data_IF_503317001657
#
_entry.id   IF_503317001657
#
_cell.length_a   1.000
_cell.length_b   1.000
_cell.length_c   1.000
_cell.angle_alpha   90.00
_cell.angle_beta   90.00
_cell.angle_gamma   90.00
#
_symmetry.space_group_name_H-M   'P 1'
#
loop_
_entity.id
_entity.type
_entity.pdbx_description
1 polymer ?
#
# COMPACT_ATOMS: atom_id res chain seq x y z
N UNK A 1 29.50 6.29 -31.74
CA UNK A 1 30.00 6.71 -30.28
C UNK A 1 28.60 5.86 -29.47
N UNK A 2 27.82 6.10 -30.12
CA UNK A 2 25.88 5.84 -29.33
C UNK A 2 25.90 4.14 -29.38
N UNK A 3 26.10 3.52 -29.89
CA UNK A 3 26.08 2.15 -30.07
C UNK A 3 26.99 1.68 -28.24
N UNK A 4 28.06 1.83 -28.32
CA UNK A 4 28.37 1.34 -27.36
C UNK A 4 28.33 1.74 -25.76
N UNK A 5 27.92 2.63 -26.04
CA UNK A 5 27.30 3.87 -25.00
C UNK A 5 25.94 2.92 -24.11
N UNK A 6 25.30 3.02 -25.23
CA UNK A 6 23.46 2.17 -25.33
C UNK A 6 23.67 0.66 -24.74
N UNK A 7 24.98 -0.10 -25.51
CA UNK A 7 25.33 -1.29 -24.95
C UNK A 7 25.30 -1.72 -24.01
N UNK A 8 26.35 -0.74 -22.69
CA UNK A 8 26.74 -0.67 -21.53
C UNK A 8 26.14 0.25 -20.44
N UNK A 9 25.67 1.01 -21.08
CA UNK A 9 24.73 1.77 -19.56
C UNK A 9 23.57 1.84 -19.51
N UNK A 10 22.67 1.33 -20.78
CA UNK A 10 21.26 1.25 -20.82
C UNK A 10 20.31 -0.24 -21.44
N UNK A 11 21.24 -0.73 -22.10
CA UNK A 11 20.73 -2.25 -21.93
C UNK A 11 21.40 -3.41 -20.94
N UNK A 12 21.69 -2.84 -19.66
CA UNK A 12 22.03 -3.22 -18.91
C UNK A 12 21.44 -2.76 -17.73
N UNK A 13 20.35 -1.68 -17.54
CA UNK A 13 19.00 -1.24 -17.29
C UNK A 13 17.94 -1.67 -16.98
N UNK A 14 18.15 -2.87 -18.11
CA UNK A 14 16.49 -3.52 -17.97
C UNK A 14 17.06 -5.40 -18.00
N UNK A 15 17.02 -5.87 -16.57
CA UNK A 15 17.15 -7.41 -16.48
C UNK A 15 15.44 -8.07 -17.27
N UNK A 16 15.48 -8.84 -17.81
CA UNK A 16 14.66 -9.91 -18.37
C UNK A 16 14.43 -11.09 -17.74
N UNK A 17 13.56 -11.43 -17.20
CA UNK A 17 13.58 -13.14 -16.97
C UNK A 17 12.36 -13.90 -17.48
N UNK A 18 12.96 -15.10 -18.13
CA UNK A 18 11.51 -16.40 -18.43
C UNK A 18 11.48 -17.41 -17.67
N UNK A 19 10.32 -17.59 -16.79
CA UNK A 19 10.06 -18.27 -16.04
C UNK A 19 10.96 -18.27 -14.33
N UNK A 20 11.73 -16.82 -14.51
CA UNK A 20 12.81 -16.81 -13.22
C UNK A 20 13.70 -16.80 -13.88
N UNK A 21 14.29 -17.50 -15.11
CA UNK A 21 15.97 -17.73 -15.56
C UNK A 21 16.37 -16.50 -16.24
N UNK A 22 16.96 -16.09 -15.90
CA UNK A 22 17.70 -14.49 -16.77
C UNK A 22 17.93 -15.10 -18.19
N UNK A 23 17.30 -14.09 -18.84
CA UNK A 23 17.08 -14.36 -20.69
C UNK A 23 18.66 -13.55 -20.63
N UNK A 24 18.94 -14.01 -22.28
CA UNK A 24 20.19 -13.52 -22.99
C UNK A 24 20.14 -11.78 -22.89
N UNK A 25 21.42 -11.06 -22.71
CA UNK A 25 21.04 -9.59 -22.60
C UNK A 25 20.71 -9.13 -24.27
N UNK A 26 19.64 -8.36 -24.36
CA UNK A 26 19.23 -7.64 -25.71
C UNK A 26 19.93 -7.76 -27.05
N UNK A 27 19.73 -7.88 -27.95
CA UNK A 27 20.16 -7.06 -29.20
C UNK A 27 19.79 -5.62 -29.30
N UNK A 28 20.63 -4.68 -29.19
CA UNK A 28 20.25 -3.42 -29.23
C UNK A 28 20.51 -2.64 -30.65
N UNK A 29 19.75 -2.00 -30.85
CA UNK A 29 19.32 -1.72 -32.50
C UNK A 29 18.84 -0.17 -32.63
N UNK A 30 18.86 0.43 -33.69
CA UNK A 30 18.52 1.77 -34.76
C UNK A 30 18.62 2.73 -33.01
N UNK A 31 19.67 3.02 -32.30
CA UNK A 31 19.73 3.82 -31.54
C UNK A 31 19.84 5.45 -32.53
N UNK A 32 18.86 6.38 -31.79
CA UNK A 32 18.46 7.44 -32.12
C UNK A 32 18.17 8.63 -31.56
N UNK A 33 18.42 10.19 -31.84
CA UNK A 33 17.88 11.10 -30.59
C UNK A 33 17.08 12.37 -31.77
N UNK A 34 16.03 12.28 -30.69
CA UNK A 34 14.76 13.16 -30.99
C UNK A 34 14.69 13.95 -30.32
N UNK A 35 13.90 14.80 -30.66
CA UNK A 35 12.89 15.83 -30.00
C UNK A 35 12.01 15.66 -28.84
N UNK A 36 12.07 16.16 -27.75
CA UNK A 36 10.81 16.02 -26.75
C UNK A 36 9.80 16.00 -27.15
N UNK A 37 9.12 16.73 -27.92
CA UNK A 37 8.30 17.23 -28.52
C UNK A 37 7.30 15.60 -29.49
N UNK A 38 8.17 15.07 -30.03
CA UNK A 38 8.10 14.03 -30.91
C UNK A 38 6.88 12.67 -29.93
N UNK A 39 6.26 12.78 -30.76
CA UNK A 39 4.69 12.04 -30.11
C UNK A 39 4.89 10.06 -30.73
N UNK A 40 6.33 9.37 -31.55
CA UNK A 40 5.98 8.47 -32.05
C UNK A 40 6.08 7.18 -31.16
N UNK A 41 5.79 7.54 -29.71
CA UNK A 41 5.68 6.78 -28.61
C UNK A 41 4.76 6.75 -28.29
N UNK A 42 3.62 7.28 -28.60
CA UNK A 42 2.85 7.22 -28.19
C UNK A 42 1.63 5.43 -28.78
N UNK A 43 2.11 5.34 -29.81
CA UNK A 43 1.41 3.61 -29.55
C UNK A 43 2.57 3.06 -30.33
N UNK A 44 2.45 1.52 -29.98
CA UNK A 44 3.61 0.49 -30.27
C UNK A 44 4.03 0.65 -31.97
N UNK A 45 2.96 0.49 -32.76
CA UNK A 45 2.69 0.48 -34.26
C UNK A 45 3.85 2.13 -34.81
N UNK A 46 3.26 3.41 -34.46
CA UNK A 46 4.30 4.55 -34.80
C UNK A 46 5.56 4.02 -33.98
N UNK A 47 6.03 4.11 -33.08
CA UNK A 47 7.29 3.47 -32.36
C UNK A 47 8.31 3.12 -33.03
N UNK A 48 7.64 1.56 -33.46
CA UNK A 48 8.58 0.25 -34.74
C UNK A 48 8.94 0.98 -35.94
N UNK A 49 7.29 2.08 -36.06
CA UNK A 49 7.50 2.55 -37.75
C UNK A 49 8.48 3.75 -37.64
N UNK A 50 8.47 4.57 -36.36
CA UNK A 50 9.49 5.42 -36.52
C UNK A 50 11.17 5.27 -36.13
N UNK A 51 11.06 3.84 -35.49
CA UNK A 51 12.72 3.32 -35.13
C UNK A 51 13.19 2.44 -36.62
N UNK A 52 12.28 2.58 -37.27
CA UNK A 52 12.71 2.24 -38.93
C UNK A 52 13.23 2.98 -39.96
N UNK A 53 12.34 4.36 -39.19
CA UNK A 53 12.68 5.49 -40.74
C UNK A 53 14.32 6.16 -40.58
N UNK A 54 14.68 6.80 -41.52
CA UNK A 54 16.05 7.09 -41.62
C UNK A 54 16.83 8.08 -40.21
N UNK A 55 17.67 8.24 -40.06
CA UNK A 55 18.43 9.15 -39.34
C UNK A 55 17.99 10.47 -39.33
N UNK A 56 17.90 11.25 -38.62
CA UNK A 56 17.71 12.35 -38.47
C UNK A 56 19.15 13.34 -38.51
N UNK A 57 19.14 14.12 -39.90
CA UNK A 57 20.45 14.47 -40.38
C UNK A 57 21.61 15.50 -39.34
N UNK A 58 22.99 15.12 -39.34
CA UNK A 58 23.70 15.32 -38.05
C UNK A 58 24.25 16.76 -38.23
N UNK A 59 22.97 17.74 -38.67
CA UNK A 59 23.10 19.05 -38.92
C UNK A 59 22.80 20.31 -37.87
N UNK A 60 21.37 19.67 -37.15
CA UNK A 60 20.93 19.71 -36.02
C UNK A 60 21.13 20.35 -34.90
N UNK A 61 21.72 21.45 -34.08
CA UNK A 61 22.34 21.55 -32.77
C UNK A 61 20.92 21.26 -31.80
N UNK A 62 20.84 19.88 -31.59
CA UNK A 62 19.84 19.69 -30.21
C UNK A 62 20.29 19.86 -29.24
N UNK A 63 19.65 20.51 -28.15
CA UNK A 63 20.37 20.53 -26.90
C UNK A 63 19.99 19.35 -25.91
N UNK A 64 20.75 19.02 -24.91
CA UNK A 64 20.81 17.67 -24.54
C UNK A 64 19.81 17.50 -23.69
N UNK A 65 18.93 18.64 -23.21
CA UNK A 65 18.27 18.76 -22.37
C UNK A 65 16.46 18.86 -22.88
N UNK A 66 16.53 18.82 -23.95
CA UNK A 66 15.22 18.58 -24.48
C UNK A 66 15.07 17.59 -26.09
N UNK A 67 15.86 16.51 -25.53
CA UNK A 67 15.69 15.45 -26.69
C UNK A 67 15.60 13.74 -25.89
N UNK A 68 14.92 13.17 -26.29
CA UNK A 68 14.40 11.77 -26.11
C UNK A 68 16.04 11.11 -26.84
N UNK A 69 16.04 9.87 -26.00
CA UNK A 69 17.01 9.06 -26.84
C UNK A 69 16.36 7.70 -26.92
N UNK A 70 15.83 7.31 -28.45
CA UNK A 70 15.06 5.98 -28.82
C UNK A 70 15.58 4.88 -29.16
N UNK A 71 15.44 3.85 -28.82
CA UNK A 71 16.51 2.98 -29.12
C UNK A 71 15.16 1.26 -29.07
N UNK A 72 15.90 0.23 -29.72
CA UNK A 72 15.03 -1.19 -30.03
C UNK A 72 15.94 -1.98 -29.18
N UNK A 73 15.58 -2.59 -27.60
CA UNK A 73 16.01 -3.72 -27.39
C UNK A 73 15.29 -5.22 -27.89
N UNK A 74 16.33 -5.98 -28.56
CA UNK A 74 15.27 -7.34 -28.61
C UNK A 74 15.62 -8.38 -28.15
N UNK A 75 15.06 -9.20 -27.22
CA UNK A 75 15.25 -9.76 -26.42
C UNK A 75 14.91 -11.73 -27.56
N UNK A 76 15.67 -12.70 -27.21
CA UNK A 76 15.41 -14.04 -27.70
C UNK A 76 14.72 -14.46 -26.55
N UNK A 77 13.60 -15.36 -26.85
CA UNK A 77 13.22 -16.32 -25.77
C UNK A 77 13.17 -17.70 -25.60
N UNK A 78 13.39 -18.64 -25.24
CA UNK A 78 13.64 -20.29 -25.42
C UNK A 78 12.30 -20.88 -25.14
N UNK A 79 11.67 -19.99 -24.11
CA UNK A 79 10.40 -20.41 -23.92
C UNK A 79 8.71 -20.55 -25.57
N UNK A 80 8.03 -21.43 -25.57
CA UNK A 80 6.95 -20.90 -26.57
C UNK A 80 5.89 -20.70 -25.98
N UNK A 81 6.00 -20.38 -24.60
CA UNK A 81 4.68 -19.91 -23.71
C UNK A 81 5.72 -19.02 -22.23
N UNK A 82 6.44 -17.89 -22.97
CA UNK A 82 6.80 -17.34 -21.92
C UNK A 82 6.33 -16.48 -20.62
N UNK A 83 7.21 -16.83 -19.74
CA UNK A 83 6.55 -16.09 -18.55
C UNK A 83 7.33 -15.20 -18.40
N UNK A 84 7.37 -13.82 -18.94
CA UNK A 84 8.38 -12.93 -19.01
C UNK A 84 8.48 -11.77 -17.87
N UNK A 85 9.10 -11.74 -17.19
CA UNK A 85 9.06 -10.60 -16.27
C UNK A 85 10.52 -9.84 -16.68
N UNK A 86 10.29 -8.10 -15.86
CA UNK A 86 11.52 -7.51 -16.37
C UNK A 86 11.69 -6.36 -15.12
N UNK A 87 12.55 -6.24 -14.49
CA UNK A 87 13.58 -5.95 -12.98
C UNK A 87 14.56 -4.63 -13.75
N UNK A 88 13.51 -3.62 -13.62
CA UNK A 88 13.75 -2.68 -14.31
C UNK A 88 15.28 -1.55 -13.23
N UNK A 89 16.57 -1.57 -13.53
CA UNK A 89 17.44 -0.96 -12.85
C UNK A 89 18.03 0.17 -13.05
N UNK A 90 16.55 1.05 -13.47
CA UNK A 90 16.93 2.51 -14.11
C UNK A 90 16.74 3.45 -12.91
N UNK A 91 16.51 3.17 -11.88
CA UNK A 91 16.56 3.94 -10.76
C UNK A 91 17.74 4.74 -10.08
N UNK A 92 19.03 4.35 -10.51
CA UNK A 92 20.14 4.66 -10.60
C UNK A 92 20.75 5.70 -11.71
N UNK A 93 19.59 6.22 -12.79
CA UNK A 93 20.10 7.07 -14.04
C UNK A 93 19.72 8.45 -13.77
N UNK A 94 19.35 8.49 -12.32
CA UNK A 94 19.23 9.97 -11.52
C UNK A 94 18.98 9.90 -10.57
N UNK A 95 19.04 11.27 -9.63
CA UNK A 95 18.69 11.62 -8.21
C UNK A 95 16.80 11.46 -8.06
N UNK A 96 15.94 11.27 -8.61
CA UNK A 96 14.49 11.11 -9.35
C UNK A 96 14.25 10.79 -10.50
N UNK A 97 14.01 9.18 -10.75
CA UNK A 97 13.96 9.25 -11.95
C UNK A 97 11.92 8.35 -11.95
N UNK A 98 11.10 9.06 -12.88
CA UNK A 98 10.12 8.62 -13.05
C UNK A 98 9.77 7.51 -14.37
N UNK A 99 8.99 6.38 -13.75
CA UNK A 99 9.20 5.36 -15.26
C UNK A 99 7.64 5.49 -15.66
N UNK A 100 7.21 5.56 -17.30
CA UNK A 100 6.39 5.15 -17.79
C UNK A 100 6.29 4.13 -18.48
N UNK A 101 5.49 2.64 -18.13
CA UNK A 101 5.72 1.88 -18.90
C UNK A 101 4.64 1.16 -19.56
N UNK A 102 4.12 1.38 -21.07
CA UNK A 102 3.11 0.66 -21.66
C UNK A 102 4.03 -0.58 -22.06
N UNK A 103 3.03 -1.94 -21.71
CA UNK A 103 2.66 -3.13 -22.03
C UNK A 103 1.75 -3.40 -22.94
N UNK A 104 2.42 -3.99 -24.09
CA UNK A 104 0.89 -4.15 -25.56
C UNK A 104 1.33 -5.14 -25.70
N UNK A 105 0.45 -5.99 -25.21
CA UNK A 105 0.19 -7.28 -25.30
C UNK A 105 -0.25 -8.33 -27.10
N UNK A 106 0.30 -9.39 -27.35
CA UNK A 106 -0.20 -9.64 -28.53
C UNK A 106 -1.51 -9.48 -29.62
N UNK A 107 -2.29 -9.50 -27.68
CA UNK A 107 -3.78 -9.20 -28.35
C UNK A 107 -4.33 -7.84 -28.75
N UNK A 108 -3.12 -6.99 -28.61
CA UNK A 108 -3.35 -5.30 -28.89
C UNK A 108 -3.72 -4.50 -27.51
N UNK A 109 -4.14 -5.82 -26.45
CA UNK A 109 -4.06 -5.15 -24.89
C UNK A 109 -2.83 -4.02 -24.47
N UNK A 110 -3.36 -2.83 -23.66
CA UNK A 110 -2.27 -1.84 -23.45
C UNK A 110 -2.61 -1.40 -22.11
N UNK A 111 -1.50 -2.09 -21.47
CA UNK A 111 -1.33 -1.60 -19.57
C UNK A 111 -0.31 -0.73 -19.06
N UNK A 112 -0.48 0.38 -19.13
CA UNK A 112 -0.04 1.52 -18.53
C UNK A 112 0.70 1.18 -16.96
N UNK A 113 1.84 1.29 -16.75
CA UNK A 113 2.01 1.56 -15.28
C UNK A 113 3.32 2.33 -15.02
N UNK A 114 2.94 2.97 -13.68
CA UNK A 114 3.71 4.99 -13.81
C UNK A 114 4.36 4.16 -11.94
N UNK A 115 5.63 4.95 -12.09
CA UNK A 115 6.53 4.53 -11.00
C UNK A 115 7.49 4.85 -10.64
N UNK A 116 8.00 5.48 -9.60
CA UNK A 116 9.25 6.18 -9.00
C UNK A 116 10.39 5.21 -8.89
N UNK A 117 11.36 5.23 -8.75
CA UNK A 117 12.30 4.45 -8.92
C UNK A 117 12.57 3.18 -9.32
N UNK A 118 12.63 2.66 -8.08
CA UNK A 118 12.87 0.50 -8.50
C UNK A 118 11.80 -0.24 -7.75
N UNK A 119 10.97 -0.25 -8.65
CA UNK A 119 9.49 -1.15 -8.67
C UNK A 119 9.56 -2.64 -8.34
N UNK A 120 11.09 -3.18 -8.34
CA UNK A 120 11.29 -4.58 -8.29
C UNK A 120 10.67 -5.20 -9.36
N UNK A 121 10.63 -6.45 -9.59
CA UNK A 121 10.27 -7.48 -11.12
C UNK A 121 9.03 -7.23 -11.11
N UNK A 122 8.44 -6.64 -12.18
CA UNK A 122 7.30 -6.58 -12.96
C UNK A 122 6.94 -7.89 -13.88
N UNK A 123 5.96 -8.23 -13.48
CA UNK A 123 5.23 -9.37 -14.74
C UNK A 123 4.45 -8.93 -15.71
N UNK A 124 4.92 -8.91 -16.85
CA UNK A 124 4.28 -8.28 -17.99
C UNK A 124 2.96 -9.04 -18.38
N UNK A 125 2.34 -10.30 -17.88
CA UNK A 125 1.52 -11.44 -18.19
C UNK A 125 0.80 -11.58 -16.63
N UNK A 126 1.02 -11.66 -15.74
CA UNK A 126 1.04 -12.27 -14.14
C UNK A 126 0.13 -13.35 -14.12
N UNK A 127 0.20 -14.25 -14.06
CA UNK A 127 -1.04 -15.51 -13.53
C UNK A 127 -1.25 -15.32 -11.76
N UNK A 128 -2.38 -15.93 -11.64
CA UNK A 128 -2.93 -15.71 -10.15
C UNK A 128 -2.28 -15.55 -9.02
N UNK A 129 -1.45 -16.92 -9.45
CA UNK A 129 0.00 -17.18 -8.77
C UNK A 129 1.19 -16.47 -8.56
N UNK A 130 1.48 -15.60 -9.68
CA UNK A 130 2.41 -14.41 -9.60
C UNK A 130 2.02 -13.04 -8.89
N UNK A 131 0.68 -12.87 -9.37
CA UNK A 131 0.49 -11.75 -8.34
C UNK A 131 0.39 -12.28 -6.72
N UNK A 132 -0.30 -13.30 -6.40
CA UNK A 132 -0.37 -13.74 -5.32
C UNK A 132 0.99 -13.51 -4.42
N UNK A 133 2.20 -14.28 -5.15
CA UNK A 133 3.40 -14.40 -4.47
C UNK A 133 3.98 -12.68 -4.18
N UNK A 134 3.95 -11.89 -5.70
CA UNK A 134 4.64 -10.26 -5.76
C UNK A 134 4.02 -9.45 -4.85
N UNK A 135 2.67 -9.54 -4.46
CA UNK A 135 2.45 -9.05 -3.89
C UNK A 135 2.38 -9.60 -1.91
N UNK A 136 2.58 -10.96 -1.66
CA UNK A 136 2.19 -11.68 -0.63
C UNK A 136 4.11 -10.63 -0.33
N UNK A 137 5.11 -10.64 -0.78
CA UNK A 137 6.46 -9.67 -0.54
C UNK A 137 6.12 -8.45 -0.48
N UNK A 138 5.17 -7.62 -1.14
CA UNK A 138 5.51 -6.42 -0.96
C UNK A 138 4.79 -6.24 0.34
N UNK A 139 3.88 -7.24 0.52
CA UNK A 139 2.99 -6.72 2.19
C UNK A 139 4.10 -7.03 3.09
N UNK A 140 4.60 -8.41 2.89
CA UNK A 140 6.34 -8.70 3.82
C UNK A 140 7.16 -6.54 3.89
N UNK A 141 7.22 -6.49 2.71
CA UNK A 141 8.38 -4.74 2.46
C UNK A 141 7.56 -4.20 3.39
N UNK A 142 6.71 -3.89 2.92
CA UNK A 142 5.34 -2.57 3.44
C UNK A 142 5.42 -2.36 5.03
N UNK A 143 5.48 -3.35 5.79
CA UNK A 143 5.79 -3.67 7.27
C UNK A 143 6.82 -3.61 7.72
N UNK A 144 8.00 -4.30 6.75
CA UNK A 144 9.06 -3.78 7.45
C UNK A 144 10.30 -2.80 7.05
N UNK A 145 9.15 -1.82 5.75
CA UNK A 145 10.03 -0.37 6.08
C UNK A 145 9.01 0.78 6.68
N UNK A 146 7.83 0.31 7.47
CA UNK A 146 6.97 0.97 8.09
C UNK A 146 7.07 0.82 9.44
N UNK A 147 8.62 1.27 10.12
CA UNK A 147 8.98 1.27 11.13
C UNK A 147 7.35 1.42 12.67
N UNK A 148 6.69 2.22 12.13
CA UNK A 148 5.79 2.30 13.00
C UNK A 148 4.56 1.62 13.23
N UNK A 149 4.35 0.41 11.73
CA UNK A 149 3.51 -0.75 11.93
C UNK A 149 3.90 -1.89 12.97
N UNK A 150 5.51 -2.03 13.35
CA UNK A 150 5.86 -2.77 13.69
C UNK A 150 5.54 -2.80 15.45
N UNK A 151 5.72 -1.19 15.87
CA UNK A 151 6.02 -0.51 17.32
C UNK A 151 4.25 -0.65 17.48
N UNK A 152 3.64 -0.26 16.92
CA UNK A 152 1.80 -0.20 16.70
C UNK A 152 1.33 -1.85 17.08
N UNK A 153 2.05 -2.69 16.41
CA UNK A 153 1.91 -3.85 16.55
C UNK A 153 1.76 -4.50 18.04
N UNK A 154 3.28 -4.01 18.37
CA UNK A 154 3.67 -4.19 19.16
C UNK A 154 2.69 -3.94 20.54
N UNK A 155 1.85 -2.81 20.56
CA UNK A 155 0.95 -2.16 21.14
C UNK A 155 -0.69 -2.60 20.94
N UNK A 156 -0.85 -3.53 19.89
CA UNK A 156 -2.42 -3.45 19.24
C UNK A 156 -2.67 -4.71 18.66
N UNK A 157 -2.45 -6.02 19.47
CA UNK A 157 -3.01 -7.43 19.16
C UNK A 157 -4.20 -7.02 19.77
N UNK A 158 -5.50 -6.85 19.19
CA UNK A 158 -6.82 -7.50 19.37
C UNK A 158 -7.92 -6.76 18.79
N UNK A 159 -9.12 -7.12 17.91
CA UNK A 159 -9.65 -7.10 16.73
C UNK A 159 -10.96 -6.49 16.64
N UNK A 160 -11.52 -6.33 15.44
CA UNK A 160 -11.80 -5.83 13.93
C UNK A 160 -12.40 -5.36 12.88
N UNK A 161 -13.01 -4.73 11.92
CA UNK A 161 -13.56 -4.72 10.67
C UNK A 161 -15.14 -3.29 10.86
N UNK A 162 -15.41 -3.45 9.70
CA UNK A 162 -14.87 -3.18 8.40
C UNK A 162 -15.79 -2.19 7.37
N UNK A 163 -15.48 -1.33 6.19
CA UNK A 163 -16.08 -1.00 5.06
C UNK A 163 -15.96 0.32 4.60
N UNK A 164 -16.41 0.62 2.90
CA UNK A 164 -15.82 1.90 2.59
C UNK A 164 -17.05 2.07 0.97
N UNK A 165 -16.64 2.88 -0.18
CA UNK A 165 -16.00 4.51 -0.30
C UNK A 165 -16.40 5.62 -1.15
N UNK A 166 -15.87 6.57 -1.51
CA UNK A 166 -15.64 7.35 -2.30
C UNK A 166 -15.11 8.36 -2.24
N UNK A 167 -14.27 9.00 -2.98
CA UNK A 167 -12.98 10.08 -3.13
C UNK A 167 -13.28 11.38 -3.60
N UNK A 168 -13.07 12.84 -3.22
CA UNK A 168 -12.39 13.76 -3.81
C UNK A 168 -11.30 14.58 -3.18
N UNK A 169 -10.51 15.31 -3.32
CA UNK A 169 -9.41 15.82 -2.74
C UNK A 169 -8.13 15.87 -1.68
N UNK A 170 -8.73 14.60 -1.12
CA UNK A 170 -8.03 14.08 0.12
C UNK A 170 -6.36 13.98 -0.16
N UNK A 171 -6.13 13.66 -1.38
CA UNK A 171 -4.59 12.88 -2.07
C UNK A 171 -3.53 13.39 -1.39
N UNK A 172 -3.84 14.84 -1.23
CA UNK A 172 -2.28 15.37 -0.93
C UNK A 172 -1.58 15.79 0.44
N UNK A 173 -2.64 16.04 0.95
CA UNK A 173 -2.82 16.53 2.79
C UNK A 173 -2.91 15.01 3.33
N UNK A 174 -3.80 14.09 2.63
CA UNK A 174 -4.61 12.85 3.77
C UNK A 174 -3.03 11.84 3.91
N UNK A 175 -1.87 11.57 2.56
CA UNK A 175 -1.30 10.30 3.25
C UNK A 175 -0.12 11.17 4.55
N UNK A 176 0.38 12.61 4.28
CA UNK A 176 1.08 12.69 5.50
C UNK A 176 0.31 12.74 6.81
N UNK A 177 -1.00 13.36 6.84
CA UNK A 177 -1.98 13.67 7.94
C UNK A 177 -1.81 12.03 8.57
N UNK A 178 -2.20 10.84 7.90
CA UNK A 178 -2.44 9.36 7.99
C UNK A 178 -1.01 9.02 9.01
N UNK A 179 -0.24 9.36 8.13
CA UNK A 179 1.35 8.87 8.66
C UNK A 179 1.41 9.29 10.18
N UNK A 180 1.71 11.00 9.98
CA UNK A 180 1.52 11.71 11.48
C UNK A 180 0.50 10.67 12.65
N UNK A 181 -0.76 10.63 11.92
CA UNK A 181 -2.15 10.04 13.00
C UNK A 181 -1.47 8.75 13.57
N UNK A 182 -0.56 7.86 12.32
CA UNK A 182 -0.20 6.39 12.67
C UNK A 182 1.15 6.59 14.22
N UNK A 183 1.72 8.02 14.03
CA UNK A 183 2.59 7.89 15.40
C UNK A 183 2.07 8.66 16.23
N UNK A 184 1.05 9.91 15.86
CA UNK A 184 0.11 10.24 17.28
C UNK A 184 -0.50 8.45 17.76
N UNK A 185 -0.72 7.78 17.29
CA UNK A 185 -1.35 6.88 17.97
C UNK A 185 -1.01 5.57 18.81
N UNK A 186 0.87 5.62 18.28
CA UNK A 186 1.32 5.04 19.06
C UNK A 186 2.16 5.77 20.53
N UNK A 187 2.55 7.44 19.97
CA UNK A 187 2.65 7.81 21.35
C UNK A 187 1.49 7.64 22.02
N UNK A 188 0.08 7.64 21.81
CA UNK A 188 -0.77 7.35 22.78
C UNK A 188 -0.75 6.25 23.71
N UNK A 189 -0.45 4.97 22.53
CA UNK A 189 -0.37 3.98 23.08
C UNK A 189 0.61 3.64 24.75
N UNK A 190 1.54 4.60 24.03
CA UNK A 190 3.16 4.39 24.94
C UNK A 190 2.53 5.11 26.20
N UNK A 191 1.94 6.50 26.11
CA UNK A 191 1.35 7.14 27.17
C UNK A 191 0.26 6.77 28.00
N UNK A 192 -0.89 5.84 27.41
CA UNK A 192 -1.53 4.97 28.24
C UNK A 192 -1.26 3.90 28.89
N UNK A 193 0.03 2.95 28.31
CA UNK A 193 1.17 2.26 29.10
C UNK A 193 1.70 2.81 30.36
N UNK A 194 2.29 3.75 29.88
CA UNK A 194 3.34 4.31 31.37
C UNK A 194 2.13 4.61 32.37
N UNK A 195 0.87 5.51 32.09
CA UNK A 195 -0.36 6.01 32.93
C UNK A 195 -0.94 4.47 33.71
N UNK A 196 -0.65 3.16 33.59
CA UNK A 196 -0.95 2.45 34.07
C UNK A 196 -3.36 2.55 33.57
N UNK A 197 -3.25 3.49 32.79
CA UNK A 197 -5.27 3.60 32.04
C UNK A 197 -5.57 2.36 31.31
N UNK A 198 -5.20 1.45 31.27
CA UNK A 198 -5.41 0.24 30.07
C UNK A 198 -6.54 -0.22 30.60
N UNK A 199 -7.59 -0.26 30.71
CA UNK A 199 -8.93 -0.76 30.79
C UNK A 199 -9.36 -1.71 29.00
N UNK A 200 -9.93 -2.67 29.04
CA UNK A 200 -10.92 -3.32 28.06
C UNK A 200 -11.40 -2.85 27.28
N UNK A 201 -12.27 -1.79 27.59
CA UNK A 201 -13.00 -0.84 26.64
C UNK A 201 -12.45 -0.02 26.05
N UNK A 202 -11.19 0.82 26.97
CA UNK A 202 -10.65 1.69 26.22
C UNK A 202 -9.55 1.27 25.27
N UNK A 203 -9.06 0.01 25.03
CA UNK A 203 -8.16 -0.47 24.34
C UNK A 203 -9.26 -1.05 23.33
N UNK A 204 -9.79 -1.35 23.42
CA UNK A 204 -11.10 -1.54 22.16
C UNK A 204 -11.78 -0.41 21.54
N UNK A 205 -12.15 0.75 21.52
CA UNK A 205 -11.88 1.81 21.15
C UNK A 205 -10.21 2.88 20.37
N UNK A 206 -9.35 2.27 21.08
CA UNK A 206 -8.12 3.01 20.59
C UNK A 206 -7.98 2.00 19.40
N UNK A 207 -8.24 0.37 19.85
CA UNK A 207 -7.91 -0.20 18.28
C UNK A 207 -8.51 -0.16 17.07
N UNK A 208 -9.94 0.33 17.10
CA UNK A 208 -11.00 0.74 16.31
C UNK A 208 -10.22 1.46 15.62
N UNK A 209 -9.62 3.32 16.42
CA UNK A 209 -9.50 4.29 16.06
C UNK A 209 -7.99 4.10 14.99
N UNK A 210 -6.85 3.48 15.82
CA UNK A 210 -5.54 2.97 15.25
C UNK A 210 -6.21 1.93 13.93
N UNK A 211 -6.81 0.92 14.00
CA UNK A 211 -6.71 -0.04 13.13
C UNK A 211 -7.33 0.88 11.58
N UNK A 212 -8.25 1.97 11.76
CA UNK A 212 -8.75 2.85 10.66
C UNK A 212 -7.38 3.49 10.21
N UNK A 213 -6.48 4.40 11.16
CA UNK A 213 -5.18 5.19 10.60
C UNK A 213 -4.82 3.91 9.86
N UNK A 214 -4.18 2.82 10.62
CA UNK A 214 -2.69 2.16 9.79
C UNK A 214 -3.78 0.95 8.70
N UNK A 215 -5.00 1.00 8.56
CA UNK A 215 -5.82 0.32 7.37
C UNK A 215 -5.75 1.65 6.07
N UNK A 216 -5.56 2.83 6.52
CA UNK A 216 -5.50 4.00 5.34
C UNK A 216 -4.46 3.96 5.25
N UNK A 217 -3.32 4.22 5.81
CA UNK A 217 -1.90 3.75 5.58
C UNK A 217 -1.80 2.76 4.58
N UNK A 218 -2.05 1.49 4.82
CA UNK A 218 -1.70 -0.03 3.92
C UNK A 218 -2.55 0.42 3.03
N UNK A 219 -3.68 0.97 2.76
CA UNK A 219 -4.54 1.50 1.29
C UNK A 219 -3.78 2.25 0.68
N UNK A 220 -3.22 3.13 1.35
CA UNK A 220 -2.79 4.74 0.28
C UNK A 220 -1.22 3.81 -0.05
N UNK A 221 -0.52 2.74 0.44
CA UNK A 221 0.45 1.72 0.42
C UNK A 221 0.12 0.68 -0.79
N UNK A 222 -1.29 0.48 -0.69
CA UNK A 222 -1.37 -0.45 -1.92
C UNK A 222 -2.11 -0.13 -3.24
N UNK A 223 -2.50 0.84 -3.20
CA UNK A 223 -3.39 1.08 -4.35
C UNK A 223 -2.10 1.84 -5.42
N UNK A 224 -1.21 2.55 -5.08
CA UNK A 224 -0.51 2.62 -6.25
C UNK A 224 0.76 1.27 -6.66
N UNK A 225 0.12 0.18 -6.41
CA UNK A 225 0.70 -1.31 -6.27
C UNK A 225 0.06 -2.10 -7.20
N UNK A 226 -1.57 -2.04 -7.00
CA UNK A 226 -2.32 -2.39 -7.63
C UNK A 226 -2.20 -2.81 -9.21
N UNK A 227 -1.37 -1.50 -9.69
CA UNK A 227 -1.41 -1.84 -11.14
C UNK A 227 -0.74 -2.88 -11.71
N UNK A 228 0.48 -3.49 -11.21
CA UNK A 228 0.70 -4.39 -11.15
C UNK A 228 0.69 -5.89 -10.91
N UNK A 229 -0.50 -5.91 -10.27
CA UNK A 229 -1.38 -6.95 -9.87
C UNK A 229 -2.29 -7.38 -11.62
N UNK A 230 -1.93 -6.75 -12.65
CA UNK A 230 -2.56 -7.23 -13.67
C UNK A 230 -4.40 -7.40 -13.82
N UNK A 231 -4.97 -8.75 -14.15
CA UNK A 231 -6.06 -8.63 -14.26
C UNK A 231 -6.73 -9.39 -12.62
N UNK A 232 -5.30 -9.42 -11.96
CA UNK A 232 -5.90 -10.24 -10.53
C UNK A 232 -6.12 -9.38 -9.34
N UNK A 233 -6.61 -8.16 -9.16
CA UNK A 233 -6.91 -7.40 -7.86
C UNK A 233 -7.21 -7.90 -6.50
N UNK A 234 -8.06 -9.01 -7.06
CA UNK A 234 -8.91 -9.06 -5.38
C UNK A 234 -7.98 -10.42 -5.13
N UNK A 235 -7.10 -11.50 -5.93
CA UNK A 235 -5.76 -11.75 -5.39
C UNK A 235 -4.50 -11.00 -4.88
N UNK A 236 -4.39 -10.14 -5.03
CA UNK A 236 -3.37 -9.13 -5.06
C UNK A 236 -3.43 -8.35 -3.37
N UNK A 237 -4.57 -8.01 -3.65
CA UNK A 237 -4.95 -7.59 -1.98
C UNK A 237 -4.85 -8.28 -1.16
N UNK A 238 -5.34 -9.90 -1.20
CA UNK A 238 -5.35 -10.48 -0.50
C UNK A 238 -4.25 -11.59 -0.07
N UNK A 239 -3.68 -11.12 -1.18
CA UNK A 239 -1.89 -11.42 -0.53
C UNK A 239 -1.41 -10.53 0.15
N UNK A 240 -1.41 -9.11 -0.34
CA UNK A 240 -0.68 -8.04 0.25
C UNK A 240 -1.40 -7.94 1.39
N UNK A 241 -2.44 -8.11 2.44
CA UNK A 241 -2.57 -7.76 3.21
C UNK A 241 -1.86 -9.33 4.24
N UNK A 242 -2.11 -10.92 3.63
CA UNK A 242 -1.75 -11.57 4.37
C UNK A 242 -0.26 -11.74 4.56
N UNK A 243 0.45 -10.73 3.54
CA UNK A 243 1.80 -10.76 3.45
C UNK A 243 2.33 -9.40 4.72
N UNK A 244 1.55 -8.57 4.84
CA UNK A 244 1.49 -7.77 6.18
C UNK A 244 1.00 -8.06 7.23
N UNK A 245 -0.06 -9.25 7.38
CA UNK A 245 -0.60 -10.11 8.16
C UNK A 245 0.71 -11.16 8.76
N UNK A 246 1.27 -11.79 8.34
CA UNK A 246 2.41 -13.13 8.48
C UNK A 246 3.57 -12.18 8.86
N UNK A 247 3.83 -10.87 8.68
CA UNK A 247 4.56 -10.37 8.97
C UNK A 247 4.69 -9.89 10.34
N UNK A 248 3.51 -9.11 10.62
CA UNK A 248 3.22 -8.83 11.66
C UNK A 248 3.54 -10.23 12.71
N UNK A 249 2.59 -11.38 12.56
CA UNK A 249 2.60 -12.47 13.62
C UNK A 249 3.76 -12.74 13.55
N UNK A 250 4.75 -12.91 12.70
CA UNK A 250 5.82 -13.10 13.00
C UNK A 250 6.39 -12.12 13.78
N UNK A 251 6.75 -11.06 13.58
CA UNK A 251 7.17 -10.12 14.38
C UNK A 251 6.79 -10.01 16.19
N UNK A 252 5.17 -10.34 15.95
CA UNK A 252 4.99 -10.71 17.68
C UNK A 252 5.40 -11.99 18.37
N UNK A 253 5.42 -12.83 17.41
CA UNK A 253 5.61 -14.21 17.57
C UNK A 253 7.18 -14.49 17.91
N UNK A 254 8.52 -13.59 17.48
CA UNK A 254 9.24 -13.30 18.40
C UNK A 254 9.58 -12.21 19.86
N UNK A 255 8.77 -11.51 19.35
CA UNK A 255 8.71 -10.21 20.77
C UNK A 255 8.27 -10.71 21.88
N UNK A 256 6.66 -11.84 22.14
CA UNK A 256 6.62 -11.83 22.90
C UNK A 256 7.64 -12.72 23.92
N UNK A 257 8.35 -13.97 23.30
CA UNK A 257 9.37 -14.79 24.04
C UNK A 257 10.79 -13.90 24.18
N UNK A 258 10.70 -13.25 23.67
CA UNK A 258 12.20 -11.98 23.77
C UNK A 258 12.20 -11.47 25.32
N UNK A 259 10.73 -10.67 24.90
CA UNK A 259 10.44 -9.97 26.33
C UNK A 259 10.76 -10.98 27.57
N UNK A 260 9.44 -12.09 27.24
CA UNK A 260 9.36 -13.20 28.38
C UNK A 260 10.85 -13.36 28.78
N UNK A 261 11.31 -13.57 28.00
CA UNK A 261 12.71 -13.88 28.31
C UNK A 261 14.03 -13.17 29.21
N UNK A 262 13.94 -11.46 28.54
CA UNK A 262 14.81 -10.35 28.97
C UNK A 262 14.04 -10.50 30.94
N UNK A 263 13.09 -10.42 30.99
CA UNK A 263 12.14 -10.28 32.06
C UNK A 263 11.92 -11.54 33.01
N UNK A 264 12.02 -12.63 32.61
CA UNK A 264 11.99 -14.39 32.90
C UNK A 264 12.65 -14.36 34.18
N UNK A 265 13.40 -13.57 34.91
CA UNK A 265 14.15 -13.84 36.05
C UNK A 265 13.27 -12.69 37.16
N UNK A 266 12.73 -11.92 36.59
CA UNK A 266 12.28 -10.99 38.03
C UNK A 266 10.77 -10.63 37.76
N UNK A 267 10.11 -11.46 38.19
CA UNK A 267 8.66 -11.45 38.36
C UNK A 267 8.33 -11.31 39.97
N UNK A 268 8.28 -9.70 39.94
CA UNK A 268 7.63 -8.81 41.06
C UNK A 268 6.54 -8.07 40.26
N UNK A 269 5.67 -7.82 41.14
CA UNK A 269 4.82 -6.12 40.29
C UNK A 269 5.67 -5.18 40.38
N UNK A 270 6.14 -4.87 40.68
CA UNK A 270 7.29 -3.73 40.80
C UNK A 270 7.98 -3.81 39.51
N UNK A 271 8.60 -5.23 39.29
CA UNK A 271 9.21 -5.38 38.29
C UNK A 271 8.82 -5.15 36.71
N UNK A 272 7.58 -5.27 36.85
CA UNK A 272 6.38 -5.59 35.53
C UNK A 272 5.82 -4.22 35.32
N UNK A 273 5.58 -3.57 36.35
CA UNK A 273 5.45 -2.19 36.21
C UNK A 273 6.70 -1.34 35.82
N UNK A 274 8.19 -1.53 35.96
CA UNK A 274 9.09 -0.97 35.25
C UNK A 274 9.34 -1.12 33.77
N UNK A 275 9.40 -2.78 33.43
CA UNK A 275 9.48 -3.12 32.69
C UNK A 275 8.52 -2.38 31.38
N UNK A 276 6.92 -2.25 31.63
CA UNK A 276 5.80 -1.55 30.95
C UNK A 276 6.54 -0.20 30.95
N UNK A 277 6.78 0.60 31.66
CA UNK A 277 7.74 1.56 31.54
C UNK A 277 9.09 2.21 30.78
N UNK A 278 9.82 1.37 30.89
CA UNK A 278 11.32 1.11 30.24
C UNK A 278 10.84 0.93 28.72
N UNK A 279 9.92 0.32 28.16
CA UNK A 279 9.94 -0.39 27.02
C UNK A 279 8.79 0.72 26.19
N UNK A 280 7.63 1.31 27.03
CA UNK A 280 6.80 2.48 26.87
C UNK A 280 7.56 3.46 26.67
N UNK A 281 8.55 3.94 27.76
CA UNK A 281 9.41 5.15 27.23
C UNK A 281 10.16 5.14 25.94
N UNK A 282 10.89 4.24 25.66
CA UNK A 282 11.52 3.51 24.50
C UNK A 282 10.62 3.98 23.15
N UNK A 283 9.74 3.59 23.22
CA UNK A 283 8.39 3.51 22.17
C UNK A 283 8.03 4.90 22.16
N UNK A 284 7.85 5.83 22.54
CA UNK A 284 7.02 7.03 23.19
C UNK A 284 8.54 7.95 22.30
N UNK A 285 9.82 8.03 22.73
CA UNK A 285 10.97 8.69 22.48
C UNK A 285 10.94 8.58 21.23
N UNK A 286 11.24 7.16 20.20
CA UNK A 286 11.23 7.07 18.85
C UNK A 286 9.75 7.42 18.05
N UNK A 287 9.06 7.48 18.86
CA UNK A 287 7.59 8.09 18.07
C UNK A 287 7.37 9.28 17.78
N UNK A 288 8.11 10.41 19.11
CA UNK A 288 8.48 11.50 18.91
C UNK A 288 9.27 11.80 18.11
N UNK A 289 10.39 11.54 17.70
CA UNK A 289 11.18 12.11 16.55
C UNK A 289 10.73 11.82 15.22
N UNK A 290 10.23 10.69 14.94
CA UNK A 290 9.18 10.25 14.13
C UNK A 290 8.24 11.56 13.78
N UNK A 291 7.30 11.86 14.64
CA UNK A 291 6.15 13.03 14.34
C UNK A 291 7.15 14.30 14.48
N UNK A 292 8.06 14.81 14.85
CA UNK A 292 8.47 16.13 14.32
C UNK A 292 9.10 15.93 12.78
N UNK A 293 9.24 15.22 12.37
CA UNK A 293 9.68 14.61 10.60
C UNK A 293 8.03 14.64 10.14
N UNK A 294 7.33 14.24 10.37
CA UNK A 294 6.18 14.06 9.76
C UNK A 294 5.57 15.29 9.72
N UNK A 295 5.49 15.73 10.99
CA UNK A 295 4.94 17.62 11.43
C UNK A 295 5.46 17.95 10.37
N UNK A 296 6.82 18.69 10.50
CA UNK A 296 7.49 18.97 9.35
C UNK A 296 7.13 19.44 7.71
N UNK A 297 7.00 17.70 7.67
CA UNK A 297 6.29 17.73 6.39
C UNK A 297 4.97 18.07 5.86
N UNK A 298 4.09 17.56 7.13
CA UNK A 298 2.82 18.46 6.90
C UNK A 298 2.68 19.64 6.89
N UNK A 299 3.00 20.58 7.89
CA UNK A 299 3.04 22.15 7.82
C UNK A 299 3.88 22.39 6.61
N UNK A 300 4.51 22.02 5.78
CA UNK A 300 4.98 22.67 4.93
C UNK A 300 3.84 22.75 3.60
N UNK A 301 2.37 21.86 3.70
CA UNK A 301 1.37 22.03 2.71
C UNK A 301 0.41 23.01 3.04
N UNK A 302 0.34 24.18 2.03
CA UNK A 302 -0.63 25.41 2.38
C UNK A 302 -2.08 24.78 2.19
N UNK A 303 -2.67 25.17 2.75
CA UNK A 303 -3.90 24.72 3.93
C UNK A 303 -4.58 25.76 2.93
N UNK A 304 -4.27 26.28 1.33
CA UNK A 304 -5.19 27.02 0.69
C UNK A 304 -6.85 26.47 0.57
N UNK A 305 -7.90 27.28 1.24
CA UNK A 305 -8.80 27.00 1.43
C UNK A 305 -9.98 26.86 -0.11
N UNK A 306 -9.71 25.83 -1.10
CA UNK A 306 -10.13 25.63 -2.41
C UNK A 306 -11.92 24.74 -1.77
N UNK A 307 -12.38 25.76 -2.04
CA UNK A 307 -14.06 24.96 -2.23
C UNK A 307 -14.20 24.30 -3.58
N UNK A 308 -13.94 22.93 -3.35
CA UNK A 308 -14.29 22.24 -4.61
C UNK A 308 -15.90 21.67 -4.06
N UNK A 309 -16.63 21.79 -5.17
CA UNK A 309 -17.80 21.52 -4.77
C UNK A 309 -18.18 19.87 -5.00
N UNK A 310 -17.21 19.08 -5.36
CA UNK A 310 -17.04 17.71 -5.37
C UNK A 310 -16.69 17.41 -4.20
N UNK A 311 -15.68 17.83 -3.44
CA UNK A 311 -15.03 17.59 -1.76
C UNK A 311 -16.57 17.77 -0.82
N UNK A 312 -17.09 19.38 -0.95
CA UNK A 312 -18.58 19.54 0.26
C UNK A 312 -19.63 18.47 -0.12
N UNK A 313 -19.48 17.81 -1.59
CA UNK A 313 -20.82 17.27 -2.07
C UNK A 313 -20.50 15.23 -1.47
N UNK A 314 -18.94 15.05 -1.27
CA UNK A 314 -19.04 14.02 -0.78
C UNK A 314 -18.74 13.79 0.86
N UNK A 315 -18.27 15.12 1.08
CA UNK A 315 -18.84 15.15 2.92
C UNK A 315 -20.20 15.28 3.57
N UNK A 316 -21.13 15.72 2.41
CA UNK A 316 -22.61 15.38 2.69
C UNK A 316 -22.98 14.20 2.60
N UNK A 317 -22.64 13.67 1.63
CA UNK A 317 -23.04 12.11 1.30
C UNK A 317 -22.33 11.06 2.35
N UNK A 318 -21.05 11.08 2.77
CA UNK A 318 -20.64 10.62 4.05
C UNK A 318 -21.75 10.72 5.29
N UNK A 319 -22.03 11.91 5.35
CA UNK A 319 -23.12 12.22 6.76
C UNK A 319 -24.28 12.03 6.16
N UNK A 320 -24.64 11.99 4.99
CA UNK A 320 -26.05 11.20 5.26
C UNK A 320 -26.25 9.74 5.27
N UNK A 321 -25.56 9.10 4.28
CA UNK A 321 -24.87 7.64 5.08
C UNK A 321 -24.38 7.20 6.85
N UNK A 322 -24.11 7.76 7.21
CA UNK A 322 -23.69 7.64 8.52
C UNK A 322 -25.06 7.76 9.25
N UNK A 323 -25.92 9.65 8.76
CA UNK A 323 -27.36 9.15 9.59
C UNK A 323 -28.24 7.98 8.69
N UNK A 324 -28.16 7.44 8.00
CA UNK A 324 -28.98 6.29 7.54
C UNK A 324 -28.41 5.23 8.51
N UNK A 325 -27.22 4.62 8.17
CA UNK A 325 -26.64 3.51 8.89
C UNK A 325 -26.88 3.63 10.59
N UNK A 326 -26.85 4.57 10.62
CA UNK A 326 -27.30 4.79 12.69
C UNK A 326 -28.75 4.46 12.34
N UNK A 327 -29.39 4.90 11.97
CA UNK A 327 -31.05 5.15 11.80
C UNK A 327 -31.53 3.65 11.67
N UNK A 328 -30.57 3.09 10.68
CA UNK A 328 -30.66 1.10 10.19
C UNK A 328 -30.57 0.53 11.57
N UNK A 329 -29.30 0.79 11.87
CA UNK A 329 -28.97 -0.04 13.23
C UNK A 329 -29.82 0.55 14.42
N UNK A 330 -30.50 1.56 14.52
CA UNK A 330 -31.34 1.79 15.63
C UNK A 330 -32.81 1.16 15.77
N UNK A 331 -33.02 0.97 14.70
CA UNK A 331 -34.37 0.27 13.86
C UNK A 331 -34.37 -0.75 13.70
N UNK A 332 -33.25 -1.64 13.43
CA UNK A 332 -33.06 -3.34 13.92
C UNK A 332 -32.92 -3.58 15.04
N UNK A 333 -32.31 -2.57 16.20
CA UNK A 333 -32.03 -2.50 17.47
C UNK A 333 -33.90 -2.80 18.03
N UNK A 334 -34.46 -1.94 17.80
CA UNK A 334 -35.50 -1.84 18.44
C UNK A 334 -36.87 -2.51 17.84
N UNK A 335 -36.45 -3.47 16.74
CA UNK A 335 -37.50 -4.30 15.97
C UNK A 335 -37.02 -5.65 16.87
N UNK A 336 -35.85 -5.71 17.10
CA UNK A 336 -35.25 -7.30 17.85
C UNK A 336 -35.96 -7.16 19.47
N UNK A 337 -36.36 -5.41 20.01
CA UNK A 337 -36.88 -5.25 21.53
C UNK A 337 -37.87 -5.73 20.97
N UNK A 338 -38.95 -5.29 20.32
CA UNK A 338 -40.34 -5.60 20.07
C UNK A 338 -40.79 -7.02 19.85
N UNK A 339 -39.76 -7.67 18.80
CA UNK A 339 -40.25 -9.00 18.68
C UNK A 339 -39.69 -10.09 20.13
N UNK A 340 -39.05 -9.64 21.17
CA UNK A 340 -38.55 -10.44 22.26
C UNK A 340 -39.69 -10.04 23.27
N UNK A 341 -40.19 -9.01 23.04
CA UNK A 341 -42.32 -8.98 24.05
C UNK A 341 -42.95 -9.83 23.52
N UNK A 342 -42.76 -9.48 21.90
CA UNK A 342 -44.21 -10.97 21.88
C UNK A 342 -43.96 -12.07 22.11
N UNK A 343 -42.49 -12.87 22.30
CA UNK A 343 -42.19 -14.34 23.21
C UNK A 343 -42.49 -14.29 24.87
N UNK A 344 -43.17 -13.17 25.02
CA UNK A 344 -43.87 -13.08 26.79
C UNK A 344 -44.83 -13.03 27.09
N UNK A 345 -46.07 -12.63 26.02
CA UNK A 345 -47.49 -12.57 26.41
C UNK A 345 -47.61 -14.54 25.91
N UNK A 346 -47.23 -15.37 26.30
CA UNK A 346 -48.25 -16.26 26.55
C UNK A 346 -48.77 -16.50 27.50
N UNK A 347 -50.24 -16.49 27.33
CA UNK A 347 -51.20 -16.35 28.31
C UNK A 347 -51.44 -17.33 29.03
N UNK A 348 -51.37 -17.45 30.37
CA UNK A 348 -51.74 -18.98 31.64
C UNK A 348 -53.04 -18.98 31.52
N UNK A 349 -52.97 -21.12 30.75
CA UNK A 349 -54.24 -21.24 30.79
C UNK A 349 -55.57 -21.33 31.84
N UNK A 350 -56.09 -21.34 31.36
CA UNK A 350 -57.24 -21.09 32.77
C UNK A 350 -57.60 -22.53 33.47
N UNK A 351 -57.83 -21.91 34.94
CA UNK A 351 -57.38 -22.88 36.08
C UNK A 351 -58.95 -24.30 36.08
N UNK A 352 -58.85 -25.59 36.32
CA UNK A 352 -59.52 -26.37 36.62
C UNK A 352 -59.01 -27.72 37.43
N UNK A 353 -58.83 -28.44 38.25
CA UNK A 353 -60.05 -28.44 38.95
C UNK A 353 -58.93 -28.85 40.31
N UNK A 354 -59.79 -28.84 41.77
CA UNK A 354 -59.70 -29.12 42.80
C UNK A 354 -59.59 -30.64 42.78
N UNK A 355 -59.34 -31.71 43.14
CA UNK A 355 -59.57 -32.94 43.83
C UNK A 355 -59.78 -32.83 45.58
N UNK A 356 -60.76 -32.28 45.62
CA UNK A 356 -61.81 -33.24 46.47
C UNK A 356 -63.44 -32.92 45.81
#
# INVERSE_FOLDING_TARGET
>A
MLPGAADHWIAGGFEVYDHGDPVSRPEVDQPRITTISDQSFDSYRSAIDHLGAPPVAATENLFLDQVWFDMRLRYRLASQQPAITIDPKVAGWGVRVSTDLKIVGAGGQVRSLTFEGNPGRIYLAPRWTDAGRQFMDRGTRFVRSTAPLLLFLFCLVLPFRRYRPAIPPVVVWFPPLVAALEVVAILLAAFANIADRVTPHRRTVFACCAGLIFGSSTALALEPALQFGGSHPLVSVLAFCAGAASTLVAAAAIMIPVMSYLFSRARTERIERIERVIVSALAADTAWGWLTERWSQLAKIPFGVVFETGAAAMLLRALAGLVLLAGALWFLNEWLKSSRLGDTEAVPPPGGKSTV
#
